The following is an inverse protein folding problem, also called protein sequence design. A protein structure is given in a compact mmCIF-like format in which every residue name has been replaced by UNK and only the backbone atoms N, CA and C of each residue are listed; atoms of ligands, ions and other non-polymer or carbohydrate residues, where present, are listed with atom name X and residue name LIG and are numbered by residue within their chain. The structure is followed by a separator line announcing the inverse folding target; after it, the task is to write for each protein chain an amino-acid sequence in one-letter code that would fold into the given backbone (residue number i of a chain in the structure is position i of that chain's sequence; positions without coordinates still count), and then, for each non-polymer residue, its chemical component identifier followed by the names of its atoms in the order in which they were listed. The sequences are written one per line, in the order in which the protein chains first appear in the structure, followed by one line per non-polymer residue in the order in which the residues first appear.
data_IF_694818253132
#
_entry.id   IF_694818253132
#
_cell.length_a   1.000
_cell.length_b   1.000
_cell.length_c   1.000
_cell.angle_alpha   90.00
_cell.angle_beta   90.00
_cell.angle_gamma   90.00
#
_symmetry.space_group_name_H-M   'P 1'
#
loop_
_entity.id
_entity.type
_entity.pdbx_description
1 polymer ?
#
# COMPACT_ATOMS: atom_id res chain seq x y z
N UNK A 1 -5.01 -32.57 23.16
CA UNK A 1 -5.83 -33.55 22.67
C UNK A 1 -5.89 -33.61 20.88
N UNK A 2 -6.17 -32.07 19.94
CA UNK A 2 -5.22 -31.95 18.69
C UNK A 2 -3.87 -32.44 18.22
N UNK A 3 -3.26 -31.68 18.63
CA UNK A 3 -2.22 -31.37 18.94
C UNK A 3 -1.39 -33.47 18.83
N UNK A 4 -2.06 -34.22 19.86
CA UNK A 4 -1.78 -35.31 20.47
C UNK A 4 -2.35 -35.75 19.24
N UNK A 5 -3.18 -36.26 18.69
CA UNK A 5 -4.07 -36.62 17.54
C UNK A 5 -3.44 -36.31 16.21
N UNK A 6 -2.60 -35.28 15.92
CA UNK A 6 -2.04 -35.02 14.56
C UNK A 6 -0.60 -36.24 14.91
N UNK A 7 -0.14 -35.58 15.78
CA UNK A 7 1.71 -36.79 16.09
C UNK A 7 0.97 -38.18 16.15
N UNK A 8 0.21 -38.83 16.77
CA UNK A 8 -0.49 -40.17 16.61
C UNK A 8 -0.44 -40.57 14.60
N UNK A 9 -1.19 -39.90 13.81
CA UNK A 9 -1.72 -39.47 12.47
C UNK A 9 -0.39 -40.07 11.93
N UNK A 10 0.38 -38.61 11.81
CA UNK A 10 2.10 -38.89 11.66
C UNK A 10 2.70 -39.60 11.55
N UNK A 11 2.51 -40.48 12.89
CA UNK A 11 3.32 -41.06 13.37
C UNK A 11 2.76 -43.14 12.74
N UNK A 12 1.06 -43.26 12.88
CA UNK A 12 0.46 -44.16 11.80
C UNK A 12 0.86 -44.04 10.91
N UNK A 13 0.57 -43.17 9.51
CA UNK A 13 1.39 -43.31 8.44
C UNK A 13 2.59 -43.39 8.29
N UNK A 14 3.60 -42.39 8.92
CA UNK A 14 5.00 -42.99 8.84
C UNK A 14 5.46 -44.80 8.86
N UNK A 15 4.29 -45.55 9.51
CA UNK A 15 4.40 -46.41 9.73
C UNK A 15 4.09 -47.64 9.08
N UNK A 16 2.85 -47.41 8.72
CA UNK A 16 2.14 -47.73 6.99
C UNK A 16 2.85 -47.89 6.25
N UNK A 17 3.80 -46.58 5.76
CA UNK A 17 4.19 -46.39 4.40
C UNK A 17 5.63 -46.81 4.98
N UNK A 18 6.29 -47.21 5.67
CA UNK A 18 7.55 -47.22 5.52
C UNK A 18 7.29 -49.28 5.37
N UNK A 19 6.39 -49.77 6.27
CA UNK A 19 6.00 -51.79 6.07
C UNK A 19 5.87 -51.54 4.71
N UNK A 20 4.45 -51.08 3.98
CA UNK A 20 4.75 -51.37 2.57
C UNK A 20 5.80 -51.16 1.39
N UNK A 21 6.66 -50.16 1.96
CA UNK A 21 8.51 -50.04 1.40
C UNK A 21 8.88 -50.63 1.66
N UNK A 22 8.94 -51.47 2.58
CA UNK A 22 9.94 -52.95 3.31
C UNK A 22 9.39 -54.01 2.99
N UNK A 23 8.05 -54.22 2.31
CA UNK A 23 7.98 -55.42 1.74
C UNK A 23 7.77 -55.25 0.45
N UNK A 24 7.81 -53.82 -0.76
CA UNK A 24 8.16 -53.99 -2.10
C UNK A 24 9.64 -54.21 -2.57
N UNK A 25 10.75 -53.80 -0.88
CA UNK A 25 11.64 -53.91 -1.24
C UNK A 25 12.37 -55.72 -1.34
N UNK A 26 11.47 -56.49 -0.55
CA UNK A 26 11.50 -57.78 -0.55
C UNK A 26 11.08 -58.45 -1.40
N UNK A 27 9.84 -58.31 -2.22
CA UNK A 27 9.38 -58.52 -3.15
C UNK A 27 8.44 -56.99 -3.84
N UNK A 28 9.15 -57.17 -5.02
CA UNK A 28 8.55 -55.47 -5.87
C UNK A 28 7.62 -56.24 -6.78
N UNK A 29 7.20 -57.26 -6.94
CA UNK A 29 5.78 -57.73 -7.73
C UNK A 29 4.32 -57.56 -7.03
N UNK A 30 4.71 -57.34 -5.22
CA UNK A 30 3.61 -57.33 -4.36
C UNK A 30 2.22 -56.22 -5.07
N UNK A 31 1.34 -57.05 -5.45
CA UNK A 31 0.39 -55.94 -6.00
C UNK A 31 -0.31 -54.98 -4.66
N UNK A 32 -0.63 -56.09 -3.62
CA UNK A 32 -1.36 -55.20 -2.08
C UNK A 32 -0.94 -54.47 -1.75
N UNK A 33 0.95 -54.24 -1.61
CA UNK A 33 1.61 -53.52 -0.96
C UNK A 33 1.88 -52.65 -1.90
N UNK A 34 2.04 -52.52 -3.22
CA UNK A 34 1.90 -51.32 -4.00
C UNK A 34 0.61 -50.43 -4.29
N UNK A 35 -0.72 -51.04 -4.06
CA UNK A 35 -2.12 -50.40 -3.97
C UNK A 35 -2.14 -50.10 -2.46
N UNK A 36 -1.46 -50.74 -1.54
CA UNK A 36 -1.66 -49.80 -0.06
C UNK A 36 -0.54 -48.86 0.13
N UNK A 37 0.28 -48.85 -0.07
CA UNK A 37 1.39 -47.37 -0.41
C UNK A 37 0.51 -46.61 -1.41
N UNK A 38 0.55 -46.95 -2.23
CA UNK A 38 -0.33 -45.65 -3.28
C UNK A 38 -1.42 -44.98 -2.35
N UNK A 39 -2.43 -45.64 -1.88
CA UNK A 39 -4.06 -45.44 -1.03
C UNK A 39 -3.49 -45.01 0.04
N UNK A 40 -2.35 -44.88 0.98
CA UNK A 40 -2.16 -44.00 2.00
C UNK A 40 -1.81 -42.65 1.61
N UNK A 41 -0.62 -42.50 0.84
CA UNK A 41 -0.15 -41.62 0.31
C UNK A 41 -1.03 -40.83 -0.44
N UNK A 42 -2.12 -41.19 -0.86
CA UNK A 42 -3.00 -40.63 -1.13
C UNK A 42 -3.98 -39.37 -0.57
N UNK A 43 -4.39 -40.75 0.54
CA UNK A 43 -5.08 -40.17 1.64
C UNK A 43 -4.34 -39.08 2.52
N UNK A 44 -2.96 -38.85 2.78
CA UNK A 44 -2.42 -37.80 3.47
C UNK A 44 -2.40 -36.73 2.64
N UNK A 45 -1.86 -36.68 1.57
CA UNK A 45 -2.00 -35.74 0.31
C UNK A 45 -3.06 -35.25 0.42
N UNK A 46 -3.84 -35.86 0.47
CA UNK A 46 -5.69 -35.09 0.18
C UNK A 46 -6.07 -34.51 1.93
N UNK A 47 -5.15 -34.80 2.66
CA UNK A 47 -5.19 -34.29 4.68
C UNK A 47 -4.45 -33.18 4.79
N UNK A 48 -3.29 -33.22 4.08
CA UNK A 48 -1.99 -31.73 3.93
C UNK A 48 -2.84 -30.84 2.72
N UNK A 49 -3.68 -31.57 1.53
CA UNK A 49 -4.11 -30.72 1.11
C UNK A 49 -5.48 -29.41 1.41
N UNK A 50 -6.31 -30.38 2.46
CA UNK A 50 -7.64 -29.52 2.96
C UNK A 50 -7.26 -28.65 4.19
N UNK A 51 -5.49 -29.00 4.51
CA UNK A 51 -4.93 -28.27 5.75
C UNK A 51 -4.12 -26.94 5.67
N UNK A 52 -4.24 -26.83 3.93
CA UNK A 52 -3.79 -25.55 3.07
C UNK A 52 -2.02 -25.76 3.25
N UNK A 53 -1.78 -27.25 3.51
CA UNK A 53 -0.21 -27.56 3.32
C UNK A 53 0.04 -27.99 2.00
N UNK A 54 -0.09 -27.25 1.01
CA UNK A 54 0.29 -27.75 -0.58
C UNK A 54 1.67 -28.42 -1.06
N UNK A 55 2.41 -27.66 -0.44
CA UNK A 55 4.14 -28.01 -0.90
C UNK A 55 4.22 -29.22 -0.40
N UNK A 56 3.41 -29.68 0.94
CA UNK A 56 3.49 -31.38 1.78
C UNK A 56 2.72 -32.30 0.91
N UNK A 57 1.31 -31.48 -0.11
CA UNK A 57 0.57 -32.45 -0.78
C UNK A 57 1.69 -32.59 -1.77
N UNK A 58 1.53 -31.79 -2.74
CA UNK A 58 2.70 -32.01 -3.94
C UNK A 58 3.42 -33.02 -3.57
N UNK A 59 4.60 -33.06 -2.58
CA UNK A 59 5.93 -33.93 -2.66
C UNK A 59 5.18 -35.87 -2.17
N UNK A 60 4.11 -35.42 -1.36
CA UNK A 60 3.68 -37.08 -1.83
C UNK A 60 3.02 -37.63 -3.00
N UNK A 61 2.76 -36.48 -3.62
CA UNK A 61 2.62 -37.15 -5.04
C UNK A 61 3.37 -36.85 -6.00
N UNK A 62 4.19 -36.51 -5.69
CA UNK A 62 5.20 -36.63 -6.46
C UNK A 62 6.23 -38.21 -5.95
N UNK A 63 6.13 -38.66 -5.21
CA UNK A 63 6.43 -40.11 -4.84
C UNK A 63 6.04 -40.82 -5.37
N UNK A 64 4.76 -40.54 -6.16
CA UNK A 64 3.95 -41.49 -6.62
C UNK A 64 4.38 -41.67 -8.21
N UNK A 65 5.49 -41.98 -8.45
CA UNK A 65 5.94 -41.86 -9.89
C UNK A 65 4.96 -42.63 -10.91
N UNK A 66 4.71 -43.67 -10.48
CA UNK A 66 3.75 -44.36 -11.15
C UNK A 66 2.54 -44.31 -10.67
N UNK A 67 1.11 -44.49 -10.26
CA UNK A 67 -0.08 -44.91 -10.16
C UNK A 67 -0.16 -46.17 -10.64
N UNK A 68 -0.28 -46.97 -9.32
CA UNK A 68 -0.96 -48.51 -9.57
C UNK A 68 -2.29 -48.38 -10.03
N UNK A 69 -2.55 -48.69 -11.16
CA UNK A 69 -3.83 -48.67 -12.11
C UNK A 69 -5.01 -48.11 -11.52
N UNK A 70 -5.95 -48.62 -10.81
CA UNK A 70 -6.72 -47.95 -9.70
C UNK A 70 -6.83 -46.62 -9.45
N UNK A 71 -5.34 -46.30 -9.39
CA UNK A 71 -5.48 -44.90 -8.46
C UNK A 71 -4.89 -43.53 -9.28
N UNK A 72 -4.77 -43.88 -10.89
CA UNK A 72 -3.80 -42.67 -11.55
C UNK A 72 -5.28 -42.08 -12.12
N UNK A 73 -6.26 -41.87 -11.70
CA UNK A 73 -7.43 -40.69 -11.73
C UNK A 73 -7.71 -39.79 -10.13
N UNK A 74 -7.25 -40.83 -9.32
CA UNK A 74 -7.28 -39.91 -8.06
C UNK A 74 -6.11 -39.44 -7.61
N UNK A 75 -5.47 -39.60 -8.20
CA UNK A 75 -3.17 -38.72 -8.21
C UNK A 75 -3.86 -37.76 -9.38
N UNK A 76 -4.35 -37.61 -10.47
CA UNK A 76 -4.70 -36.87 -11.48
C UNK A 76 -5.58 -35.74 -10.77
N UNK A 77 -6.79 -36.17 -10.20
CA UNK A 77 -7.32 -35.01 -9.77
C UNK A 77 -6.64 -34.49 -8.38
N UNK A 78 -6.29 -34.78 -7.56
CA UNK A 78 -5.31 -34.55 -6.62
C UNK A 78 -4.03 -33.16 -7.20
N UNK A 79 -3.51 -34.03 -7.73
CA UNK A 79 -2.68 -32.88 -8.64
C UNK A 79 -3.52 -31.62 -8.91
N UNK A 80 -4.47 -31.56 -9.80
CA UNK A 80 -4.77 -30.76 -10.38
C UNK A 80 -5.62 -29.78 -9.09
N UNK A 81 -6.18 -30.07 -8.44
CA UNK A 81 -6.70 -29.75 -7.25
C UNK A 81 -5.19 -28.75 -6.31
N UNK A 82 -4.06 -29.32 -5.92
CA UNK A 82 -3.13 -28.69 -5.97
C UNK A 82 -2.86 -27.34 -6.68
N UNK A 83 -2.50 -27.63 -7.93
CA UNK A 83 -2.20 -26.43 -8.95
C UNK A 83 -3.40 -25.83 -9.26
N UNK A 84 -4.53 -25.63 -8.69
CA UNK A 84 -5.97 -24.63 -8.66
C UNK A 84 -5.38 -23.80 -6.97
N UNK A 85 -5.17 -24.54 -5.86
CA UNK A 85 -4.19 -24.07 -4.82
C UNK A 85 -3.51 -23.17 -5.00
N UNK A 86 -2.51 -23.79 -5.18
CA UNK A 86 -1.31 -22.74 -5.81
C UNK A 86 -1.45 -21.74 -6.43
N UNK A 87 -2.11 -21.60 -7.43
CA UNK A 87 -2.66 -20.61 -8.63
C UNK A 87 -3.63 -19.64 -7.69
N UNK A 88 -4.33 -20.09 -7.48
CA UNK A 88 -5.34 -18.95 -6.20
C UNK A 88 -4.26 -18.55 -4.75
N UNK A 89 -3.53 -18.98 -4.04
CA UNK A 89 -2.60 -18.42 -3.38
C UNK A 89 -1.64 -17.83 -3.92
N UNK A 90 -0.88 -17.48 -5.64
CA UNK A 90 -0.32 -16.59 -6.18
C UNK A 90 -1.07 -16.09 -6.15
N UNK A 91 -2.29 -15.78 -6.86
CA UNK A 91 -3.40 -14.76 -7.07
C UNK A 91 -3.57 -13.34 -6.01
N UNK A 92 -3.65 -14.31 -4.74
CA UNK A 92 -3.84 -13.46 -3.13
C UNK A 92 -2.40 -12.97 -3.24
N UNK A 93 -1.29 -13.50 -3.29
CA UNK A 93 0.07 -13.14 -2.72
C UNK A 93 0.37 -11.47 -3.95
N UNK A 94 -0.03 -11.82 -5.30
CA UNK A 94 0.05 -10.62 -5.84
C UNK A 94 -0.69 -9.57 -5.63
N UNK A 95 -2.40 -9.75 -5.02
CA UNK A 95 -2.98 -9.11 -4.70
C UNK A 95 -2.92 -8.19 -3.43
N UNK A 96 -2.06 -9.02 -2.62
CA UNK A 96 -1.68 -8.35 -1.48
C UNK A 96 -0.76 -7.63 -1.77
N UNK A 97 0.57 -8.37 -2.68
CA UNK A 97 1.78 -7.06 -2.65
C UNK A 97 0.78 -6.00 -3.76
N UNK A 98 0.13 -6.00 -4.54
CA UNK A 98 -0.68 -4.52 -4.77
C UNK A 98 -1.03 -3.52 -4.00
N UNK A 99 -1.89 -4.19 -2.95
CA UNK A 99 -2.61 -3.36 -1.92
C UNK A 99 -1.10 -2.91 -0.65
N UNK A 100 0.09 -3.72 -1.16
CA UNK A 100 0.86 -3.45 0.20
C UNK A 100 1.48 -1.67 -0.02
N UNK A 101 0.71 -0.69 1.04
CA UNK A 101 0.97 0.06 0.84
C UNK A 101 2.48 0.72 0.83
N UNK A 102 3.48 -0.01 1.86
CA UNK A 102 4.63 -0.01 1.51
C UNK A 102 5.62 0.49 0.71
N UNK A 103 5.37 -0.79 -0.63
CA UNK A 103 6.18 -0.20 -1.63
C UNK A 103 5.63 0.95 -2.45
N UNK A 104 7.16 1.85 -2.44
CA UNK A 104 6.90 3.43 -3.24
C UNK A 104 6.33 4.40 -2.74
N UNK A 105 6.38 4.16 -0.96
CA UNK A 105 5.71 5.10 -0.03
C UNK A 105 6.82 6.26 0.05
N UNK A 106 8.01 5.82 -0.01
CA UNK A 106 9.49 6.82 0.04
C UNK A 106 9.61 7.36 -1.14
N UNK A 107 9.47 7.03 -2.65
CA UNK A 107 9.34 8.12 -3.39
C UNK A 107 8.69 9.03 -3.53
N UNK A 108 7.10 8.59 -3.21
CA UNK A 108 6.00 9.72 -2.51
C UNK A 108 6.17 10.82 -1.96
N UNK A 109 6.83 10.29 -0.31
CA UNK A 109 7.18 11.22 0.67
C UNK A 109 8.21 11.97 -0.04
N UNK A 110 9.01 11.57 -0.55
CA UNK A 110 10.29 12.69 -1.10
C UNK A 110 9.77 13.38 -2.11
N UNK A 111 8.94 13.19 -3.13
CA UNK A 111 7.81 13.54 -3.93
C UNK A 111 7.48 14.93 -3.16
N UNK A 112 6.29 14.34 -2.01
CA UNK A 112 5.83 15.58 -1.35
C UNK A 112 6.78 16.42 -0.86
N UNK A 113 7.46 16.26 0.30
CA UNK A 113 8.21 16.80 1.01
C UNK A 113 9.02 17.68 -0.12
N UNK A 114 9.50 17.68 -1.23
CA UNK A 114 9.92 18.18 -2.94
C UNK A 114 8.98 19.39 -3.28
N UNK A 115 7.62 19.16 -3.78
CA UNK A 115 6.88 19.95 -3.96
C UNK A 115 6.51 20.61 -2.52
N UNK A 116 6.24 20.29 -1.28
CA UNK A 116 5.99 21.50 -0.42
C UNK A 116 7.21 22.19 0.28
N UNK A 117 8.40 22.49 -0.30
CA UNK A 117 9.45 22.71 -0.10
C UNK A 117 9.78 23.66 -1.09
N UNK A 118 9.08 23.73 -2.46
CA UNK A 118 8.90 24.32 -3.86
C UNK A 118 7.99 25.17 -3.84
N UNK A 119 6.80 24.86 -3.42
CA UNK A 119 5.48 25.70 -3.29
C UNK A 119 5.59 26.69 -2.51
N UNK A 120 6.33 26.40 -1.24
CA UNK A 120 5.96 27.30 -0.23
C UNK A 120 6.81 28.26 -0.39
N UNK A 121 8.32 28.22 -1.22
CA UNK A 121 8.98 29.61 -1.45
C UNK A 121 8.69 30.59 -1.84
N UNK A 122 7.23 30.49 -2.99
CA UNK A 122 6.63 32.00 -3.78
C UNK A 122 6.07 32.35 -2.48
N UNK A 123 5.10 32.25 -1.24
CA UNK A 123 4.41 32.53 -0.59
C UNK A 123 5.53 33.25 0.44
N UNK A 124 6.96 33.04 1.26
CA UNK A 124 7.54 33.58 2.11
C UNK A 124 7.96 34.45 1.72
N UNK A 125 8.52 34.46 -0.35
CA UNK A 125 8.88 35.91 -0.71
C UNK A 125 8.37 36.53 -0.93
N UNK A 126 6.91 36.15 -1.12
CA UNK A 126 5.85 37.43 -1.72
C UNK A 126 5.87 38.30 -0.34
N UNK A 127 5.47 37.16 0.97
CA UNK A 127 5.24 37.86 1.85
C UNK A 127 7.18 38.82 2.38
N UNK A 128 7.89 38.81 2.45
CA UNK A 128 9.16 39.56 2.28
C UNK A 128 9.71 40.64 1.56
N UNK A 129 9.06 40.64 0.36
CA UNK A 129 9.00 41.42 -0.62
C UNK A 129 8.05 42.74 -0.61
N UNK A 130 7.20 41.61 0.13
CA UNK A 130 5.82 43.00 0.75
C UNK A 130 6.39 43.81 1.97
N UNK A 131 6.95 43.09 2.61
CA UNK A 131 7.68 43.79 4.16
C UNK A 131 8.73 44.76 3.91
N UNK A 132 9.57 44.67 2.71
CA UNK A 132 10.46 45.18 2.72
C UNK A 132 10.69 46.14 1.19
N UNK A 133 9.91 46.43 0.26
CA UNK A 133 10.20 47.01 -0.67
C UNK A 133 8.46 48.25 -0.59
N UNK A 134 7.74 47.16 -0.18
CA UNK A 134 6.08 48.32 -0.28
C UNK A 134 5.40 48.90 -1.23
N UNK A 135 6.56 48.02 -2.83
CA UNK A 135 5.65 48.46 -3.90
C UNK A 135 5.29 47.24 -4.37
N UNK A 136 5.32 46.08 -4.25
CA UNK A 136 4.54 44.99 -5.15
C UNK A 136 3.44 44.60 -3.90
N UNK A 137 2.26 45.05 -4.52
CA UNK A 137 0.71 44.89 -4.51
C UNK A 137 0.72 43.28 -4.82
N UNK A 138 0.54 42.28 -3.76
CA UNK A 138 0.09 41.06 -4.45
C UNK A 138 -1.31 41.12 -5.45
N UNK A 139 -0.99 40.48 -6.52
CA UNK A 139 -2.56 40.89 -7.48
C UNK A 139 -3.08 39.25 -7.68
N UNK A 140 -4.22 39.57 -7.95
CA UNK A 140 -5.07 37.95 -8.65
C UNK A 140 -4.43 36.78 -9.73
N UNK A 141 -3.64 37.76 -10.40
CA UNK A 141 -2.91 36.86 -11.02
C UNK A 141 -2.08 36.11 -10.68
N UNK A 142 -1.14 36.50 -9.89
CA UNK A 142 -0.22 35.89 -8.90
C UNK A 142 -0.91 34.56 -7.97
N UNK A 143 -1.51 34.54 -7.92
CA UNK A 143 -2.75 33.78 -6.98
C UNK A 143 -3.22 32.68 -8.05
N UNK A 144 -3.18 33.05 -9.40
CA UNK A 144 -4.05 31.77 -9.92
C UNK A 144 -3.15 31.51 -10.95
N UNK A 145 -1.62 32.18 -11.31
CA UNK A 145 -0.76 31.40 -11.62
C UNK A 145 -0.17 30.36 -10.52
N UNK A 146 0.23 30.71 -9.19
CA UNK A 146 0.42 30.07 -8.33
C UNK A 146 -0.71 28.81 -7.91
N UNK A 147 -1.56 28.88 -7.81
CA UNK A 147 -2.64 27.59 -8.10
C UNK A 147 -2.67 26.80 -9.17
N UNK A 148 -2.53 27.31 -9.95
CA UNK A 148 -2.59 26.70 -11.72
C UNK A 148 -1.28 26.09 -11.94
N UNK A 149 -0.13 26.23 -11.31
CA UNK A 149 1.14 25.88 -10.94
C UNK A 149 1.23 24.69 -10.06
N UNK A 150 0.54 24.66 -8.92
CA UNK A 150 0.07 23.56 -8.24
C UNK A 150 -0.21 22.63 -9.16
N UNK A 151 -1.82 23.00 -9.51
CA UNK A 151 -2.72 21.73 -10.55
C UNK A 151 -1.83 21.18 -11.45
N UNK A 152 -1.43 21.86 -12.28
CA UNK A 152 -0.13 21.26 -13.43
C UNK A 152 0.95 20.65 -12.49
N UNK A 153 1.69 20.85 -11.24
CA UNK A 153 2.52 19.92 -10.97
C UNK A 153 1.90 18.67 -10.82
N UNK A 154 0.80 18.58 -10.10
CA UNK A 154 0.16 17.30 -9.46
C UNK A 154 -0.78 16.45 -10.43
N UNK A 155 -1.05 16.97 -11.52
CA UNK A 155 -1.56 16.48 -12.42
C UNK A 155 -0.71 16.04 -13.61
N UNK A 156 0.49 16.77 -13.84
CA UNK A 156 1.82 16.31 -14.27
C UNK A 156 2.10 14.66 -13.74
N UNK A 157 2.51 14.99 -12.36
CA UNK A 157 2.82 13.74 -11.69
C UNK A 157 1.71 12.75 -11.65
N UNK A 158 0.35 13.37 -12.08
CA UNK A 158 -0.52 11.88 -12.13
C UNK A 158 -0.85 11.46 -12.98
N UNK A 159 -0.11 11.86 -14.19
CA UNK A 159 -0.11 11.71 -15.73
C UNK A 159 1.00 10.77 -16.23
N UNK A 160 2.44 11.22 -16.17
CA UNK A 160 3.60 11.21 -16.44
C UNK A 160 4.21 10.58 -15.68
N UNK A 161 4.08 10.35 -13.93
CA UNK A 161 4.72 9.86 -12.52
C UNK A 161 4.19 8.93 -12.60
N UNK A 162 3.53 8.12 -13.12
CA UNK A 162 2.25 7.34 -12.48
C UNK A 162 2.64 5.96 -12.41
N UNK A 163 3.66 5.67 -13.25
CA UNK A 163 4.45 4.35 -13.29
C UNK A 163 5.36 4.14 -12.43
N UNK A 164 6.47 5.41 -11.69
CA UNK A 164 7.16 5.63 -11.08
C UNK A 164 6.51 6.15 -9.68
N UNK A 165 5.93 7.18 -9.41
CA UNK A 165 5.44 7.09 -7.98
C UNK A 165 4.25 6.32 -7.16
N UNK A 166 3.32 5.74 -8.21
CA UNK A 166 2.24 5.22 -8.14
C UNK A 166 2.08 3.74 -8.50
N UNK A 167 3.04 2.99 -8.24
CA UNK A 167 3.14 1.29 -8.31
C UNK A 167 1.44 0.83 -7.22
N UNK A 168 1.62 1.55 -6.64
CA UNK A 168 0.82 1.03 -5.64
C UNK A 168 -1.06 1.97 -5.80
N UNK A 169 -2.14 1.34 -5.78
CA UNK A 169 -3.76 1.89 -5.46
C UNK A 169 -3.60 3.33 -4.70
N UNK A 170 -3.43 2.71 -3.54
CA UNK A 170 -3.08 4.05 -2.31
C UNK A 170 -2.25 5.10 -2.91
N UNK A 171 -0.80 5.29 -3.28
CA UNK A 171 -0.52 6.02 -3.65
C UNK A 171 -0.98 7.07 -5.19
N UNK A 172 -1.86 6.28 -6.10
CA UNK A 172 -2.63 6.83 -6.77
C UNK A 172 -3.67 7.70 -6.51
N UNK A 173 -4.73 6.70 -5.54
CA UNK A 173 -5.49 7.55 -4.47
C UNK A 173 -5.20 9.12 -4.27
N UNK A 174 -3.73 8.78 -3.12
CA UNK A 174 -3.56 10.30 -2.75
C UNK A 174 -3.12 11.48 -3.89
N UNK A 175 -2.67 10.78 -5.15
CA UNK A 175 -1.98 11.87 -5.86
C UNK A 175 -3.66 12.38 -7.15
N UNK A 176 -4.39 11.37 -7.15
CA UNK A 176 -5.50 12.10 -7.71
C UNK A 176 -6.27 12.71 -7.03
N UNK A 177 -6.16 12.53 -5.50
CA UNK A 177 -7.33 13.38 -4.76
C UNK A 177 -6.68 14.76 -4.34
N UNK A 178 -5.25 15.17 -4.18
CA UNK A 178 -4.25 16.40 -4.07
C UNK A 178 -4.61 16.82 -5.26
N UNK A 179 -4.64 16.21 -6.71
CA UNK A 179 -5.08 16.99 -7.94
C UNK A 179 -6.43 17.56 -7.56
N UNK A 180 -7.16 16.63 -7.62
CA UNK A 180 -8.57 17.13 -7.39
C UNK A 180 -8.89 18.02 -6.47
N UNK A 181 -8.37 18.37 -5.37
CA UNK A 181 -8.25 19.45 -4.40
C UNK A 181 -7.58 20.40 -4.74
N UNK A 182 -6.51 20.75 -5.59
CA UNK A 182 -5.84 21.36 -6.28
C UNK A 182 -6.78 22.20 -7.16
N UNK A 183 -7.68 21.41 -8.22
CA UNK A 183 -8.29 21.81 -8.84
C UNK A 183 -9.72 22.36 -8.45
N UNK A 184 -10.68 21.86 -7.28
CA UNK A 184 -11.51 22.46 -6.35
C UNK A 184 -10.73 23.91 -5.48
N UNK A 185 -9.76 24.49 -5.44
CA UNK A 185 -9.15 25.29 -5.09
C UNK A 185 -8.84 26.41 -5.81
N UNK A 186 -8.36 25.59 -7.66
CA UNK A 186 -8.94 26.70 -7.96
C UNK A 186 -9.73 27.07 -9.14
N UNK A 187 -10.53 26.33 -8.88
CA UNK A 187 -12.30 27.05 -9.29
C UNK A 187 -12.82 27.79 -8.16
N UNK A 188 -12.41 27.79 -6.83
CA UNK A 188 -12.95 28.25 -5.83
C UNK A 188 -12.20 29.53 -6.37
N UNK A 189 -10.83 29.83 -6.70
CA UNK A 189 -10.20 30.90 -7.52
C UNK A 189 -11.04 31.89 -8.42
N UNK A 190 -11.20 30.81 -9.32
CA UNK A 190 -12.06 31.39 -10.62
C UNK A 190 -13.26 32.08 -9.97
N UNK A 191 -13.86 31.73 -9.41
CA UNK A 191 -15.34 32.01 -8.52
C UNK A 191 -14.98 33.41 -8.25
N UNK A 192 -14.03 33.47 -7.03
CA UNK A 192 -14.07 34.24 -6.27
C UNK A 192 -13.30 35.95 -7.21
N UNK A 193 -12.79 35.71 -8.43
CA UNK A 193 -12.14 36.71 -9.20
C UNK A 193 -13.00 37.19 -9.89
N UNK A 194 -14.04 35.85 -10.54
CA UNK A 194 -15.41 36.83 -11.59
C UNK A 194 -16.59 37.50 -10.36
N UNK A 195 -16.51 36.57 -9.00
CA UNK A 195 -17.30 37.88 -8.15
C UNK A 195 -16.89 39.07 -7.36
N UNK A 196 -15.97 39.26 -7.80
CA UNK A 196 -14.97 40.78 -7.25
C UNK A 196 -14.28 40.66 -6.02
N UNK A 197 -14.06 39.45 -5.59
CA UNK A 197 -13.69 39.74 -4.24
C UNK A 197 -12.41 40.07 -4.13
N UNK A 198 -11.78 40.20 -3.12
CA UNK A 198 -10.17 40.77 -2.54
C UNK A 198 -9.64 39.59 -3.06
N UNK A 199 -7.75 39.37 -3.26
CA UNK A 199 -7.22 38.40 -3.30
C UNK A 199 -6.64 38.10 -2.28
N UNK A 200 -6.86 38.65 -1.24
CA UNK A 200 -6.45 37.69 0.67
C UNK A 200 -7.64 37.20 1.19
N UNK A 201 -9.04 37.55 0.82
CA UNK A 201 -10.21 37.67 1.45
C UNK A 201 -10.30 35.98 1.14
N UNK A 202 -10.43 35.70 -0.14
CA UNK A 202 -10.76 34.01 -0.36
C UNK A 202 -9.59 32.93 0.11
N UNK A 203 -8.18 32.93 0.71
CA UNK A 203 -7.04 32.37 0.62
C UNK A 203 -7.93 31.36 1.80
N UNK A 204 -8.43 31.84 2.88
CA UNK A 204 -8.77 30.67 3.96
C UNK A 204 -10.19 30.13 3.63
N UNK A 205 -10.80 30.58 2.69
CA UNK A 205 -11.61 29.62 2.10
C UNK A 205 -11.16 28.39 1.41
N UNK A 206 -10.11 28.29 0.73
CA UNK A 206 -8.86 27.75 0.09
C UNK A 206 -8.38 26.49 0.89
N UNK A 207 -7.44 27.51 1.96
CA UNK A 207 -7.40 26.25 3.06
C UNK A 207 -8.37 25.27 3.63
N UNK A 208 -9.63 25.94 4.20
CA UNK A 208 -10.30 25.46 4.01
C UNK A 208 -10.71 23.94 3.39
N UNK A 209 -10.52 23.93 2.14
CA UNK A 209 -11.19 23.10 0.91
C UNK A 209 -10.00 22.20 0.95
N UNK A 210 -8.76 22.74 1.01
CA UNK A 210 -7.50 21.69 1.27
C UNK A 210 -7.61 20.65 2.57
N UNK A 211 -8.12 21.63 3.70
CA UNK A 211 -8.18 20.36 5.00
C UNK A 211 -9.03 19.54 4.83
N UNK A 212 -10.60 20.08 4.20
CA UNK A 212 -11.87 19.14 4.09
C UNK A 212 -11.47 18.04 2.99
N UNK A 213 -10.80 18.46 2.26
CA UNK A 213 -10.70 17.22 1.35
C UNK A 213 -9.18 16.47 1.76
N UNK A 214 -8.36 16.34 2.27
CA UNK A 214 -7.42 15.99 3.28
C UNK A 214 -8.28 15.30 4.39
N UNK A 215 -8.77 15.74 4.96
CA UNK A 215 -9.58 14.83 5.89
C UNK A 215 -10.41 13.62 5.76
N UNK A 216 -11.30 13.88 3.80
CA UNK A 216 -11.96 12.85 3.47
C UNK A 216 -11.00 12.16 3.50
N UNK A 217 -9.48 12.14 2.55
CA UNK A 217 -8.68 11.50 2.32
C UNK A 217 -8.04 10.58 3.18
N UNK A 218 -8.14 11.11 4.56
CA UNK A 218 -7.56 10.62 5.71
C UNK A 218 -7.83 9.74 5.86
N UNK A 219 -9.61 9.62 6.17
CA UNK A 219 -10.57 8.67 6.50
C UNK A 219 -10.43 7.22 5.40
N UNK A 220 -10.11 7.82 3.94
CA UNK A 220 -10.73 6.40 3.25
C UNK A 220 -8.98 6.18 2.80
N UNK A 221 -7.55 6.37 3.10
CA UNK A 221 -6.80 6.39 2.58
C UNK A 221 -5.96 5.96 3.86
N UNK A 222 -5.45 6.97 4.74
CA UNK A 222 -4.24 7.10 5.51
C UNK A 222 -4.42 7.82 6.60
N UNK A 223 -4.64 7.83 7.80
CA UNK A 223 -5.22 8.04 9.24
C UNK A 223 -4.09 9.28 9.15
N UNK A 224 -2.90 9.31 8.80
CA UNK A 224 -1.72 10.47 8.96
C UNK A 224 -1.60 11.67 8.62
N UNK A 225 -2.80 10.86 7.25
CA UNK A 225 -3.09 13.13 6.47
C UNK A 225 -3.98 13.88 7.68
N UNK A 226 -4.60 13.43 8.25
CA UNK A 226 -5.41 14.30 9.42
C UNK A 226 -4.27 15.35 10.05
N UNK A 227 -2.92 14.95 10.21
CA UNK A 227 -1.71 16.03 10.39
C UNK A 227 -1.70 17.35 9.84
N UNK A 228 -2.03 16.68 8.18
CA UNK A 228 -1.95 18.01 7.63
C UNK A 228 -3.21 17.91 7.24
N UNK A 229 -4.53 17.69 6.90
CA UNK A 229 -5.87 18.46 7.33
C UNK A 229 -5.87 19.06 9.04
N UNK A 230 -5.04 19.06 9.93
CA UNK A 230 -5.81 19.61 10.98
C UNK A 230 -4.43 21.19 10.53
N UNK A 231 -2.99 21.33 10.60
CA UNK A 231 -2.21 22.13 9.92
C UNK A 231 -2.86 23.22 8.68
N UNK A 232 -3.28 22.90 8.31
CA UNK A 232 -4.62 23.44 7.15
C UNK A 232 -5.60 23.88 7.63
N UNK A 233 -6.29 23.50 8.39
CA UNK A 233 -7.62 23.69 9.33
C UNK A 233 -7.03 25.16 10.22
N UNK A 234 -5.83 25.10 11.22
CA UNK A 234 -5.87 25.60 11.98
C UNK A 234 -5.30 26.96 11.33
N UNK A 235 -4.46 26.52 10.20
CA UNK A 235 -4.07 27.92 9.29
C UNK A 235 -5.34 29.10 9.07
N UNK A 236 -6.31 28.57 8.52
CA UNK A 236 -7.44 28.87 7.64
C UNK A 236 -8.29 29.28 8.55
N UNK A 237 -8.22 29.34 10.01
CA UNK A 237 -9.16 29.78 11.18
C UNK A 237 -7.86 31.40 11.62
N UNK A 238 -6.97 31.11 12.07
CA UNK A 238 -6.10 31.92 12.60
C UNK A 238 -5.92 32.85 10.74
N UNK A 239 -5.99 32.53 10.30
CA UNK A 239 -5.99 33.64 8.54
C UNK A 239 -7.24 34.53 8.74
N UNK A 240 -8.33 34.00 9.44
CA UNK A 240 -9.43 34.83 9.41
C UNK A 240 -9.56 36.12 10.35
N UNK A 241 -8.50 35.26 11.33
CA UNK A 241 -8.70 36.37 12.62
C UNK A 241 -7.64 37.20 12.70
N UNK A 242 -6.64 36.83 12.01
CA UNK A 242 -5.43 37.90 11.58
C UNK A 242 -5.02 37.93 10.19
N UNK A 243 -5.55 39.01 9.23
CA UNK A 243 -5.23 38.72 8.00
C UNK A 243 -4.24 39.17 7.39
N UNK A 244 -3.53 39.88 8.53
CA UNK A 244 -1.91 40.71 8.06
C UNK A 244 -0.91 39.86 8.04
N UNK A 245 -1.14 38.68 8.54
CA UNK A 245 -0.08 37.18 8.55
C UNK A 245 -0.17 36.35 7.68
N UNK A 246 -1.79 36.29 7.35
CA UNK A 246 -2.25 35.59 6.18
C UNK A 246 -1.52 34.55 5.42
N UNK A 247 -0.46 35.05 4.45
CA UNK A 247 0.76 34.61 3.54
C UNK A 247 1.91 33.91 4.13
N UNK A 248 2.26 33.95 5.54
CA UNK A 248 3.09 33.57 6.60
C UNK A 248 2.85 32.42 7.02
N UNK A 249 1.35 32.52 7.59
CA UNK A 249 1.13 31.59 8.17
C UNK A 249 0.49 29.82 6.75
N UNK A 250 -0.17 30.68 5.58
CA UNK A 250 -0.04 29.29 4.88
C UNK A 250 0.71 29.14 3.84
N UNK A 251 2.49 29.88 4.17
CA UNK A 251 3.52 29.58 3.87
C UNK A 251 3.84 28.22 4.63
N UNK A 252 4.18 28.76 5.77
CA UNK A 252 4.45 27.49 6.75
C UNK A 252 3.51 26.44 7.05
N UNK A 253 1.67 26.34 6.60
CA UNK A 253 1.33 25.26 6.62
C UNK A 253 1.53 24.57 5.34
N UNK A 254 1.87 25.16 4.42
CA UNK A 254 2.06 24.29 3.43
C UNK A 254 3.54 23.87 3.53
N UNK A 255 4.41 24.19 4.22
CA UNK A 255 6.02 23.35 4.71
C UNK A 255 5.55 22.21 5.85
N UNK A 256 5.41 22.59 6.87
CA UNK A 256 5.03 21.81 8.16
C UNK A 256 4.31 20.52 7.74
N UNK A 257 2.91 20.98 7.31
CA UNK A 257 2.22 19.85 7.27
C UNK A 257 2.66 18.71 6.35
N UNK A 258 3.17 19.17 5.09
CA UNK A 258 3.85 18.01 4.60
C UNK A 258 4.77 16.94 4.53
N UNK A 259 5.67 18.91 5.02
CA UNK A 259 7.20 17.42 5.89
C UNK A 259 6.86 16.87 6.99
N UNK A 260 5.81 17.23 7.93
CA UNK A 260 5.56 16.22 9.35
C UNK A 260 4.92 14.80 8.71
N UNK A 261 4.08 15.03 7.57
CA UNK A 261 3.62 13.84 6.67
C UNK A 261 4.63 12.86 6.20
N UNK A 262 5.55 13.40 5.48
CA UNK A 262 6.44 12.92 4.46
C UNK A 262 7.38 12.20 5.78
N UNK A 263 7.74 12.84 6.86
CA UNK A 263 8.93 11.96 7.72
C UNK A 263 8.11 11.01 8.63
N UNK A 264 6.57 11.51 8.75
CA UNK A 264 5.86 10.04 9.29
C UNK A 264 5.73 8.67 8.75
N UNK A 265 5.52 9.07 7.14
CA UNK A 265 5.76 8.08 5.86
C UNK A 265 7.38 7.26 5.96
N UNK A 266 8.29 8.16 6.26
CA UNK A 266 9.52 7.71 5.81
C UNK A 266 10.02 6.97 7.64
N UNK A 267 9.36 7.24 8.65
CA UNK A 267 9.41 6.42 10.02
C UNK A 267 8.75 5.34 9.69
N UNK A 268 7.67 4.83 9.40
CA UNK A 268 6.60 3.69 9.38
C UNK A 268 7.86 2.74 8.48
N UNK A 269 8.44 3.00 7.31
CA UNK A 269 8.87 1.92 6.42
C UNK A 269 10.23 1.56 7.37
N UNK A 270 10.73 2.43 7.48
CA UNK A 270 12.43 1.71 8.69
C UNK A 270 11.83 0.73 9.66
N UNK A 271 10.89 1.45 10.35
CA UNK A 271 9.98 0.39 11.59
C UNK A 271 9.95 -1.31 10.77
N UNK A 272 9.17 -1.37 9.27
CA UNK A 272 8.29 -2.42 8.74
C UNK A 272 9.57 -3.45 8.32
N UNK A 273 10.68 -2.26 7.93
CA UNK A 273 11.98 -2.59 7.47
C UNK A 273 12.88 -3.56 8.41
N UNK A 274 12.91 -3.18 9.75
CA UNK A 274 13.81 -3.85 10.70
C UNK A 274 13.22 -5.27 11.26
N UNK A 275 11.47 -4.77 11.28
CA UNK A 275 11.03 -6.41 12.23
C UNK A 275 10.87 -7.77 10.94
N UNK A 276 11.13 -7.50 9.47
CA UNK A 276 11.06 -8.63 8.65
C UNK A 276 12.46 -8.82 8.56
N UNK A 277 13.58 -7.87 8.82
CA UNK A 277 15.26 -8.40 9.31
C UNK A 277 15.46 -9.47 10.45
N UNK A 278 14.13 -9.44 11.49
CA UNK A 278 15.09 -10.05 12.74
C UNK A 278 13.99 -11.48 12.58
N UNK A 279 12.90 -11.46 11.60
CA UNK A 279 12.54 -12.93 11.33
C UNK A 279 13.01 -13.52 10.38
N UNK A 280 13.65 -13.20 9.80
CA UNK A 280 14.17 -13.94 8.57
C UNK A 280 15.88 -14.25 9.72
N UNK A 281 16.20 -13.68 10.48
CA UNK A 281 17.35 -14.20 11.06
C UNK A 281 17.22 -14.89 12.31
N UNK A 282 16.41 -15.17 12.56
CA UNK A 282 15.20 -16.24 13.73
C UNK A 282 14.98 -17.66 12.89
N UNK A 283 15.10 -17.70 11.62
CA UNK A 283 14.27 -18.68 11.48
C UNK A 283 15.43 -20.11 10.80
N UNK A 284 16.98 -19.57 10.53
CA UNK A 284 17.91 -20.10 10.27
C UNK A 284 18.86 -20.89 11.04
N UNK A 285 18.56 -21.11 12.55
CA UNK A 285 18.57 -21.42 13.83
C UNK A 285 18.34 -22.77 14.60
#
# INVERSE_FOLDING_TARGET
EVEESLRTLHRDFGETRFAFAQALREWPGNVEAQRGLSATSLLMADYHLRRGEEASAARLLDEIDDPFGDFAGQVADLRARVERVRQARAELEQLSRDMDPTVGRLKLALFIIAAAVVLSVPWIVSWVLQASAGELRYDWAHSLAFTGAIVAVFGFASTALRRTLMPNRAARQILVGFTFVALAVFGEQLIAWHAGYDALTHVPMGLLLIAGGTAVMAESIDRRLYVLAATFFVTAVLGVFVPSFMMLWAGLAATVGPITLGILWLRSQSADGDAHGDTAAGAGG
#
